data_IF_473237833221
#
_entry.id   IF_473237833221
#
_cell.length_a   1.000
_cell.length_b   1.000
_cell.length_c   1.000
_cell.angle_alpha   90.00
_cell.angle_beta   90.00
_cell.angle_gamma   90.00
#
_symmetry.space_group_name_H-M   'P 1'
#
loop_
_entity.id
_entity.type
_entity.pdbx_description
1 polymer ?
#
# COMPACT_ATOMS: atom_id res chain seq x y z
N UNK A 1 -10.83 -20.75 30.70
CA UNK A 1 -12.66 -20.92 29.80
C UNK A 1 -12.58 -19.42 29.32
N UNK A 2 -12.17 -18.52 28.34
CA UNK A 2 -12.65 -17.97 27.83
C UNK A 2 -14.25 -17.91 27.28
N UNK A 3 -14.88 -17.06 28.12
CA UNK A 3 -16.38 -16.91 27.53
C UNK A 3 -16.36 -15.78 25.97
N UNK A 4 -17.38 -17.02 25.17
CA UNK A 4 -17.81 -15.80 24.02
C UNK A 4 -17.96 -14.58 23.99
N UNK A 5 -18.27 -13.38 24.89
CA UNK A 5 -18.19 -12.53 25.02
C UNK A 5 -16.82 -11.71 25.01
N UNK A 6 -15.85 -12.72 25.88
CA UNK A 6 -15.07 -12.12 25.82
C UNK A 6 -13.84 -12.14 24.69
N UNK A 7 -13.67 -13.53 23.60
CA UNK A 7 -13.63 -13.42 22.17
C UNK A 7 -14.15 -12.45 21.63
N UNK A 8 -15.55 -12.11 21.40
CA UNK A 8 -16.41 -10.76 20.82
C UNK A 8 -14.95 -9.83 21.09
N UNK A 9 -15.37 -9.47 22.13
CA UNK A 9 -14.73 -8.19 22.81
C UNK A 9 -12.82 -8.06 22.27
N UNK A 10 -12.39 -9.20 22.33
CA UNK A 10 -11.09 -8.92 21.56
C UNK A 10 -10.96 -9.17 20.55
N UNK A 11 -11.28 -9.76 19.47
CA UNK A 11 -12.03 -9.98 17.72
C UNK A 11 -12.05 -8.55 17.57
N UNK A 12 -13.20 -7.45 18.06
CA UNK A 12 -13.96 -6.59 17.86
C UNK A 12 -12.80 -5.35 18.18
N UNK A 13 -11.68 -5.07 19.17
CA UNK A 13 -10.79 -4.45 19.54
C UNK A 13 -9.79 -4.71 18.73
N UNK A 14 -8.91 -5.94 18.17
CA UNK A 14 -8.37 -6.28 17.24
C UNK A 14 -8.31 -5.92 15.99
N UNK A 15 -9.97 -5.99 15.21
CA UNK A 15 -10.07 -5.66 14.21
C UNK A 15 -10.44 -4.12 13.76
N UNK A 16 -10.98 -3.34 15.02
CA UNK A 16 -10.44 -2.06 14.84
C UNK A 16 -9.27 -1.30 14.59
N UNK A 17 -8.08 -1.83 15.37
CA UNK A 17 -7.03 -1.69 15.88
C UNK A 17 -6.08 -2.09 14.55
N UNK A 18 -6.58 -3.13 14.01
CA UNK A 18 -5.84 -3.03 12.79
C UNK A 18 -6.32 -2.70 11.67
N UNK A 19 -8.13 -2.31 11.28
CA UNK A 19 -8.36 -1.84 10.12
C UNK A 19 -7.98 0.03 10.20
N UNK A 20 -7.47 0.33 11.79
CA UNK A 20 -7.16 1.76 11.50
C UNK A 20 -5.61 1.94 11.42
N UNK A 21 -4.71 0.99 11.84
CA UNK A 21 -3.32 1.04 11.30
C UNK A 21 -3.60 0.71 10.07
N UNK A 22 -3.72 0.05 9.65
CA UNK A 22 -3.99 0.34 8.12
C UNK A 22 -4.76 1.24 7.28
N UNK A 23 -5.45 2.05 7.84
CA UNK A 23 -6.04 3.48 7.14
C UNK A 23 -4.39 4.41 7.28
N UNK A 24 -3.94 4.66 8.36
CA UNK A 24 -2.79 5.00 8.26
C UNK A 24 -1.50 5.07 7.19
N UNK A 25 -1.33 3.55 7.10
CA UNK A 25 -0.67 3.07 5.44
C UNK A 25 -1.02 3.59 4.89
N UNK A 26 -2.42 3.67 4.43
CA UNK A 26 -2.98 4.07 3.00
C UNK A 26 -2.56 5.04 2.80
N UNK A 27 -2.52 6.31 4.01
CA UNK A 27 -2.31 7.76 4.08
C UNK A 27 -0.90 7.89 3.61
N UNK A 28 -0.03 7.02 4.33
CA UNK A 28 1.27 7.43 3.81
C UNK A 28 1.60 6.85 2.88
N UNK A 29 1.14 5.76 2.20
CA UNK A 29 1.43 5.30 0.86
C UNK A 29 1.59 6.21 -0.45
N UNK A 30 -0.19 7.00 -0.28
CA UNK A 30 -0.56 7.73 -0.87
C UNK A 30 0.89 8.98 -0.80
N UNK A 31 0.73 9.21 0.20
CA UNK A 31 1.66 10.76 0.18
C UNK A 31 3.12 10.20 -0.13
N UNK A 32 3.61 8.93 -0.44
CA UNK A 32 4.84 8.55 -1.30
C UNK A 32 4.45 8.53 -2.90
N UNK A 33 3.04 7.96 -3.16
CA UNK A 33 2.59 7.73 -4.82
C UNK A 33 2.46 8.90 -5.51
N UNK A 34 1.99 10.15 -4.44
CA UNK A 34 1.39 11.50 -5.25
C UNK A 34 3.16 12.01 -5.77
N UNK A 35 3.97 12.28 -5.53
CA UNK A 35 5.28 12.92 -5.69
C UNK A 35 6.04 11.32 -6.84
N UNK A 36 6.26 10.55 -6.43
CA UNK A 36 5.76 9.25 -7.71
C UNK A 36 5.52 9.76 -9.01
N UNK A 37 3.81 9.73 -9.26
CA UNK A 37 3.72 9.79 -10.23
C UNK A 37 3.58 11.19 -10.83
N UNK A 38 4.04 12.71 -9.77
CA UNK A 38 3.98 13.41 -10.47
C UNK A 38 5.34 13.77 -11.63
N UNK A 39 6.55 13.01 -10.68
CA UNK A 39 7.85 12.76 -10.89
C UNK A 39 8.20 11.77 -12.64
N UNK A 40 7.07 10.79 -12.40
CA UNK A 40 7.32 10.01 -13.43
C UNK A 40 6.25 10.90 -15.09
N UNK A 41 5.33 11.23 -14.71
CA UNK A 41 4.55 12.22 -15.86
C UNK A 41 5.46 13.03 -16.21
N UNK A 42 5.54 13.91 -15.11
CA UNK A 42 6.21 15.06 -15.30
C UNK A 42 7.80 14.82 -16.49
N UNK A 43 8.37 13.73 -16.73
CA UNK A 43 9.51 13.37 -17.36
C UNK A 43 8.96 12.24 -18.46
N UNK A 44 7.87 11.82 -18.87
CA UNK A 44 7.07 11.63 -20.00
C UNK A 44 7.17 12.09 -20.27
N UNK A 45 6.35 13.58 -20.64
CA UNK A 45 6.15 14.41 -21.62
C UNK A 45 7.16 15.78 -22.29
N UNK A 46 8.79 15.28 -21.38
CA UNK A 46 9.51 15.58 -22.03
C UNK A 46 10.54 15.48 -23.12
N UNK A 47 10.92 16.18 -24.28
CA UNK A 47 11.66 16.10 -25.34
C UNK A 47 12.84 15.38 -24.95
N UNK A 48 13.59 15.57 -23.73
CA UNK A 48 14.65 14.60 -23.39
C UNK A 48 14.49 14.20 -22.07
N UNK A 49 13.71 12.71 -22.21
CA UNK A 49 13.69 12.09 -20.88
C UNK A 49 15.09 11.84 -20.11
N UNK A 50 14.98 12.12 -18.86
CA UNK A 50 15.84 11.22 -17.72
C UNK A 50 15.83 10.03 -17.25
N UNK A 51 16.30 9.37 -17.64
CA UNK A 51 15.98 7.78 -17.22
C UNK A 51 16.14 7.88 -15.75
N UNK A 52 16.79 8.38 -15.18
CA UNK A 52 17.20 8.41 -13.64
C UNK A 52 16.24 8.99 -12.73
N UNK A 53 15.34 10.42 -13.14
CA UNK A 53 14.54 10.69 -12.75
C UNK A 53 13.27 10.05 -13.09
N UNK A 54 12.94 9.08 -14.21
CA UNK A 54 12.23 8.44 -14.92
C UNK A 54 11.73 6.96 -13.64
N UNK A 55 12.87 6.45 -13.57
CA UNK A 55 13.46 4.77 -13.02
C UNK A 55 13.00 5.61 -11.05
N UNK A 56 13.21 6.52 -11.08
CA UNK A 56 12.94 7.15 -9.58
C UNK A 56 11.46 7.52 -9.07
N UNK A 57 10.78 8.17 -9.99
CA UNK A 57 9.88 8.17 -10.12
C UNK A 57 8.78 7.20 -9.93
N UNK A 58 9.25 5.68 -10.38
CA UNK A 58 8.64 4.65 -10.51
C UNK A 58 8.64 3.68 -9.30
N UNK A 59 10.42 3.58 -8.68
CA UNK A 59 10.45 3.50 -7.71
C UNK A 59 9.30 3.74 -6.58
N UNK A 60 9.38 5.07 -6.23
CA UNK A 60 8.54 5.67 -5.70
C UNK A 60 7.14 5.26 -5.44
N UNK A 61 6.98 5.62 -6.49
CA UNK A 61 5.25 4.73 -7.31
C UNK A 61 4.76 3.68 -6.18
N UNK A 62 5.56 2.65 -6.81
CA UNK A 62 5.73 1.23 -6.07
C UNK A 62 5.89 1.10 -5.03
N UNK A 63 6.60 1.92 -4.00
CA UNK A 63 6.93 1.95 -2.67
C UNK A 63 5.27 2.17 -2.09
N UNK A 64 4.93 3.67 -2.91
CA UNK A 64 3.59 4.21 -2.41
C UNK A 64 2.33 2.67 -2.58
N UNK A 65 2.42 2.21 -3.41
CA UNK A 65 1.45 0.83 -3.87
C UNK A 65 1.70 -0.19 -2.99
N UNK A 66 3.08 -0.56 -2.45
CA UNK A 66 3.20 -1.61 -1.46
C UNK A 66 2.97 -1.23 0.04
N UNK A 67 3.00 0.47 0.40
CA UNK A 67 2.57 0.78 1.70
C UNK A 67 1.00 0.41 1.98
N UNK A 68 0.74 1.10 0.76
CA UNK A 68 -0.83 1.19 0.72
C UNK A 68 -1.51 0.04 0.62
N UNK A 69 -0.97 -0.77 -0.60
CA UNK A 69 -1.98 -1.73 -0.64
C UNK A 69 -1.25 -3.18 0.70
N UNK A 70 -0.16 -2.90 1.48
CA UNK A 70 -0.07 -3.42 2.58
C UNK A 70 -0.38 -4.83 2.68
N UNK A 71 -1.31 -5.10 3.77
CA UNK A 71 -1.53 -6.48 3.80
C UNK A 71 -2.09 -6.77 2.99
N UNK A 72 -3.58 -6.21 2.45
CA UNK A 72 -4.53 -6.34 0.73
C UNK A 72 -3.33 -6.73 -0.02
N UNK A 73 -2.19 -6.34 -0.37
CA UNK A 73 -1.41 -6.87 -1.94
C UNK A 73 -1.32 -8.14 -1.13
N UNK A 74 -0.41 -8.58 -0.36
CA UNK A 74 -0.12 -9.76 0.09
C UNK A 74 -0.93 -10.55 -0.28
N UNK A 75 -2.54 -10.76 0.15
CA UNK A 75 -3.59 -11.72 -0.04
C UNK A 75 -3.48 -11.66 -1.21
N UNK A 76 -3.47 -10.96 -2.06
CA UNK A 76 -3.27 -10.75 -3.66
C UNK A 76 -2.60 -11.27 -4.30
N UNK A 77 -1.64 -11.39 -4.08
CA UNK A 77 -0.24 -11.95 -4.37
C UNK A 77 -0.55 -13.75 -3.80
N UNK A 78 -0.95 -14.16 -2.65
CA UNK A 78 -1.29 -15.46 -2.21
C UNK A 78 -2.07 -15.97 -2.74
N UNK A 79 -3.16 -14.81 -3.34
CA UNK A 79 -4.52 -15.43 -4.22
C UNK A 79 -4.02 -16.43 -5.23
N UNK A 80 -3.52 -15.08 -6.15
CA UNK A 80 -3.05 -14.95 -7.47
C UNK A 80 -1.92 -16.38 -7.56
N UNK A 81 -1.04 -16.63 -6.41
CA UNK A 81 -0.32 -18.05 -6.77
C UNK A 81 -1.31 -19.23 -6.09
N UNK A 82 -2.47 -19.23 -5.52
CA UNK A 82 -3.35 -20.25 -5.59
C UNK A 82 -3.62 -20.75 -6.91
N UNK A 83 -4.02 -19.71 -7.83
CA UNK A 83 -4.75 -20.07 -9.05
C UNK A 83 -3.35 -20.43 -10.08
N UNK A 84 -2.14 -20.40 -9.84
CA UNK A 84 -0.82 -21.03 -10.67
C UNK A 84 -0.74 -22.43 -10.27
#
# INVERSE_FOLDING_TARGET
MATLKTMIKQGFGLGIGFLSAHMIFIFVGILFFIPGYLLFVSQENKTDPTVSKQISGLILMLLGVVLAGGIGFGFLIDAIGDFS
#
